data_IF_636986704549
#
_entry.id   IF_636986704549
#
_cell.length_a   1.000
_cell.length_b   1.000
_cell.length_c   1.000
_cell.angle_alpha   90.00
_cell.angle_beta   90.00
_cell.angle_gamma   90.00
#
_symmetry.space_group_name_H-M   'P 1'
#
loop_
_entity.id
_entity.type
_entity.pdbx_description
1 polymer ?
#
# COMPACT_ATOMS: atom_id res chain seq x y z
N UNK A 1 52.27 -74.37 -64.81
CA UNK A 1 50.49 -73.86 -64.74
C UNK A 1 50.54 -73.62 -63.06
N UNK A 2 51.33 -72.84 -62.31
CA UNK A 2 50.81 -72.68 -60.92
C UNK A 2 51.15 -70.93 -60.66
N UNK A 3 51.67 -70.33 -61.57
CA UNK A 3 51.74 -68.89 -61.83
C UNK A 3 50.42 -68.22 -61.81
N UNK A 4 49.11 -68.38 -62.50
CA UNK A 4 48.40 -68.15 -62.42
C UNK A 4 47.34 -68.42 -61.47
N UNK A 5 47.34 -69.30 -60.51
CA UNK A 5 46.37 -69.39 -59.26
C UNK A 5 46.92 -68.85 -57.70
N UNK A 6 48.41 -68.63 -58.14
CA UNK A 6 49.21 -67.19 -57.26
C UNK A 6 48.77 -66.03 -57.25
N UNK A 7 48.66 -65.92 -58.48
CA UNK A 7 47.50 -64.20 -58.88
C UNK A 7 46.41 -64.13 -58.79
N UNK A 8 45.23 -64.91 -59.07
CA UNK A 8 44.23 -65.36 -58.50
C UNK A 8 44.17 -65.14 -56.59
N UNK A 9 45.07 -65.50 -55.87
CA UNK A 9 45.55 -66.08 -54.34
C UNK A 9 45.15 -64.57 -54.37
N UNK A 10 45.97 -63.78 -54.67
CA UNK A 10 46.64 -62.21 -54.54
C UNK A 10 45.21 -61.30 -55.00
N UNK A 11 44.51 -61.67 -55.87
CA UNK A 11 43.58 -60.99 -56.07
C UNK A 11 42.47 -60.94 -55.09
N UNK A 12 41.83 -62.37 -54.91
CA UNK A 12 40.97 -62.77 -53.99
C UNK A 12 41.66 -62.28 -53.08
N UNK A 13 42.86 -61.53 -51.80
CA UNK A 13 42.96 -61.26 -50.46
C UNK A 13 42.71 -59.76 -50.51
N UNK A 14 43.32 -59.38 -52.07
CA UNK A 14 42.85 -57.79 -52.15
C UNK A 14 41.72 -57.50 -52.12
N UNK A 15 40.62 -58.01 -52.91
CA UNK A 15 39.11 -57.97 -52.58
C UNK A 15 38.94 -58.15 -51.11
N UNK A 16 38.89 -58.93 -50.73
CA UNK A 16 39.44 -59.61 -49.16
C UNK A 16 39.04 -57.46 -48.47
N UNK A 17 40.39 -57.72 -48.60
CA UNK A 17 40.61 -56.24 -47.90
C UNK A 17 39.91 -55.21 -48.04
N UNK A 18 39.84 -54.87 -49.46
CA UNK A 18 38.98 -53.51 -49.62
C UNK A 18 37.52 -53.61 -49.35
N UNK A 19 37.16 -54.86 -49.30
CA UNK A 19 35.54 -54.93 -48.81
C UNK A 19 35.38 -54.89 -47.27
N UNK A 20 36.15 -53.87 -46.36
CA UNK A 20 36.20 -54.17 -45.11
C UNK A 20 35.40 -52.29 -45.04
N UNK A 21 34.27 -52.41 -45.26
CA UNK A 21 33.70 -51.16 -44.89
C UNK A 21 33.94 -50.97 -43.48
N UNK A 22 34.11 -49.47 -43.38
CA UNK A 22 34.84 -48.52 -42.29
C UNK A 22 33.07 -48.47 -41.77
N UNK A 23 32.82 -49.10 -40.63
CA UNK A 23 30.91 -48.34 -39.73
C UNK A 23 31.70 -46.90 -39.09
N UNK A 24 31.09 -45.97 -40.56
CA UNK A 24 31.00 -44.61 -39.94
C UNK A 24 29.79 -44.36 -38.92
N UNK A 25 30.09 -43.90 -36.94
CA UNK A 25 29.05 -43.65 -36.52
C UNK A 25 29.18 -42.44 -37.01
N UNK A 26 27.66 -41.79 -37.72
CA UNK A 26 27.15 -40.43 -37.87
C UNK A 26 26.84 -39.76 -35.99
N UNK A 27 27.73 -38.83 -35.54
CA UNK A 27 27.76 -37.99 -34.55
C UNK A 27 26.20 -37.86 -34.54
N UNK A 28 25.59 -37.70 -33.41
CA UNK A 28 24.15 -37.43 -32.47
C UNK A 28 24.81 -36.28 -31.84
N UNK A 29 24.30 -35.15 -31.95
CA UNK A 29 24.57 -33.88 -30.72
C UNK A 29 23.36 -34.36 -29.86
N UNK A 30 23.50 -34.83 -28.32
CA UNK A 30 23.00 -35.25 -27.18
C UNK A 30 22.71 -34.50 -26.05
N UNK A 31 21.37 -33.66 -25.57
CA UNK A 31 21.76 -32.82 -24.97
C UNK A 31 21.23 -33.41 -23.15
N UNK A 32 22.00 -33.44 -22.42
CA UNK A 32 22.19 -34.00 -21.02
C UNK A 32 21.32 -33.01 -20.31
N UNK A 33 20.04 -34.06 -19.72
CA UNK A 33 18.83 -32.99 -18.57
C UNK A 33 19.14 -32.97 -17.82
N UNK A 34 19.74 -31.67 -17.07
CA UNK A 34 19.96 -31.73 -15.50
C UNK A 34 18.74 -31.27 -14.94
N UNK A 35 18.63 -31.91 -13.59
CA UNK A 35 17.68 -30.86 -12.75
C UNK A 35 17.77 -29.84 -12.08
N UNK A 36 17.26 -29.05 -12.84
CA UNK A 36 17.56 -27.67 -12.30
C UNK A 36 16.14 -27.11 -11.39
N UNK A 37 16.04 -26.48 -10.70
CA UNK A 37 14.39 -25.90 -9.65
C UNK A 37 14.26 -24.68 -10.73
N UNK A 38 12.98 -25.11 -11.20
CA UNK A 38 12.81 -23.91 -12.29
C UNK A 38 11.36 -22.76 -11.09
N UNK A 39 12.21 -22.24 -10.61
CA UNK A 39 10.85 -20.61 -10.18
C UNK A 39 10.12 -20.41 -10.84
N UNK A 40 8.68 -20.48 -11.33
CA UNK A 40 7.84 -19.89 -11.30
C UNK A 40 7.37 -18.58 -10.88
N UNK A 41 8.41 -17.52 -11.07
CA UNK A 41 7.91 -15.93 -10.36
C UNK A 41 6.32 -15.34 -11.28
N UNK A 42 5.49 -15.19 -10.72
CA UNK A 42 4.53 -14.33 -11.18
C UNK A 42 4.33 -13.35 -10.49
N UNK A 43 4.63 -11.98 -11.49
CA UNK A 43 4.37 -10.72 -11.07
C UNK A 43 3.36 -10.20 -10.79
N UNK A 44 2.66 -9.57 -10.08
CA UNK A 44 1.52 -8.81 -10.48
C UNK A 44 2.15 -7.17 -10.03
N UNK A 45 1.07 -6.62 -11.00
CA UNK A 45 1.46 -5.02 -10.79
C UNK A 45 -0.16 -4.71 -10.03
N UNK A 46 0.12 -3.93 -9.17
CA UNK A 46 -0.55 -3.47 -8.48
C UNK A 46 -0.91 -1.92 -8.06
N UNK A 47 -2.07 -1.08 -8.49
CA UNK A 47 -1.33 0.59 -8.26
C UNK A 47 -2.12 0.83 -6.32
N UNK A 48 -0.49 1.48 -6.50
CA UNK A 48 -0.92 1.98 -4.35
C UNK A 48 -2.33 2.84 -4.74
N UNK A 49 -3.18 3.11 -4.00
CA UNK A 49 -3.75 4.11 -3.23
C UNK A 49 -3.60 4.23 -1.61
N UNK A 50 -3.55 5.75 -1.51
CA UNK A 50 -3.79 6.10 0.01
C UNK A 50 -4.96 5.27 0.58
N UNK A 51 -4.17 4.96 1.98
CA UNK A 51 -5.68 3.93 2.23
C UNK A 51 -6.91 4.58 2.87
N UNK A 52 -7.01 5.95 3.12
CA UNK A 52 -7.79 7.12 3.18
C UNK A 52 -7.44 8.38 2.42
N UNK A 53 -8.19 8.58 1.99
CA UNK A 53 -8.43 10.15 1.05
C UNK A 53 -9.35 10.80 1.95
N UNK A 54 -8.95 11.99 2.62
CA UNK A 54 -10.46 13.47 3.67
C UNK A 54 -10.18 14.69 2.52
N UNK A 55 -11.19 14.89 2.35
CA UNK A 55 -11.31 16.74 2.25
C UNK A 55 -11.81 16.96 3.78
N UNK A 56 -10.78 17.99 4.37
CA UNK A 56 -10.92 18.64 5.34
C UNK A 56 -12.08 19.94 5.11
N UNK A 57 -13.07 19.62 6.07
CA UNK A 57 -13.71 20.83 6.21
C UNK A 57 -14.02 21.72 7.24
N UNK A 58 -14.18 23.09 7.92
CA UNK A 58 -14.98 23.69 8.68
C UNK A 58 -16.34 23.28 9.33
N UNK A 59 -16.17 23.38 10.29
CA UNK A 59 -17.85 22.83 10.51
C UNK A 59 -18.72 24.27 10.95
N UNK A 60 -18.03 25.44 11.13
CA UNK A 60 -18.56 26.74 11.14
C UNK A 60 -18.17 27.14 9.79
N UNK A 61 -18.91 27.98 9.53
CA UNK A 61 -18.49 29.16 7.88
C UNK A 61 -18.69 30.54 8.81
N UNK A 62 -16.93 30.89 7.84
CA UNK A 62 -16.45 32.31 8.04
C UNK A 62 -15.18 32.43 7.50
N UNK A 63 -15.06 33.69 7.85
CA UNK A 63 -13.26 34.29 7.07
C UNK A 63 -12.24 33.32 7.62
N UNK A 64 -11.02 32.34 7.14
CA UNK A 64 -9.94 32.42 7.13
C UNK A 64 -9.23 33.35 7.51
N UNK A 65 -8.88 33.43 8.83
CA UNK A 65 -8.05 34.31 9.47
C UNK A 65 -6.59 33.77 9.69
N UNK A 66 -6.06 32.77 9.48
CA UNK A 66 -4.70 31.84 9.76
C UNK A 66 -4.57 30.60 8.56
N UNK A 67 -3.24 30.47 8.56
CA UNK A 67 -3.32 28.75 7.87
C UNK A 67 -2.23 29.10 8.83
N UNK A 68 -1.50 27.57 9.16
CA UNK A 68 -0.35 27.01 9.75
C UNK A 68 0.49 25.97 8.93
N UNK A 69 0.11 25.77 7.77
CA UNK A 69 0.77 24.56 7.02
C UNK A 69 1.10 25.01 5.46
N UNK A 70 1.69 24.53 5.07
CA UNK A 70 2.06 24.51 3.40
C UNK A 70 1.47 23.64 2.18
N UNK A 71 1.45 23.50 1.38
CA UNK A 71 1.12 22.52 0.54
C UNK A 71 2.14 21.39 0.61
N UNK A 72 1.76 20.60 0.49
CA UNK A 72 2.81 18.99 1.07
C UNK A 72 2.98 19.12 1.99
N UNK A 73 3.11 19.82 3.12
CA UNK A 73 3.36 19.53 4.65
C UNK A 73 2.90 17.88 4.98
N UNK A 74 3.58 17.74 5.74
CA UNK A 74 3.16 16.49 6.50
C UNK A 74 2.10 16.98 7.89
N UNK A 75 1.27 16.42 8.23
CA UNK A 75 -0.13 16.75 9.49
C UNK A 75 0.05 15.80 10.36
N UNK A 76 0.04 16.03 11.55
CA UNK A 76 0.12 15.01 12.84
C UNK A 76 -1.38 15.55 13.35
N UNK A 77 -1.93 14.04 13.91
CA UNK A 77 -3.32 14.26 14.38
C UNK A 77 -3.74 15.09 15.47
N UNK A 78 -4.47 15.66 15.38
CA UNK A 78 -4.83 17.49 16.32
C UNK A 78 -4.14 18.83 15.97
N UNK A 79 -3.28 18.32 15.11
CA UNK A 79 -2.27 19.97 14.72
C UNK A 79 -3.50 21.25 13.90
N UNK A 80 -3.32 21.97 14.61
CA UNK A 80 -3.66 23.25 14.02
C UNK A 80 -3.21 23.44 12.77
N UNK A 81 -4.15 23.63 11.52
CA UNK A 81 -4.17 24.01 10.28
C UNK A 81 -4.32 24.89 9.75
N UNK A 82 -5.42 25.34 9.94
CA UNK A 82 -6.14 26.59 9.90
C UNK A 82 -7.15 27.19 10.80
N UNK A 83 -7.54 28.28 11.04
CA UNK A 83 -8.51 28.70 12.13
C UNK A 83 -9.44 30.31 11.35
N UNK A 84 -10.55 29.76 11.61
CA UNK A 84 -11.41 31.11 11.33
C UNK A 84 -11.20 32.00 11.92
N UNK A 85 -11.82 32.96 11.34
CA UNK A 85 -11.97 34.78 12.76
C UNK A 85 -13.70 34.37 13.56
N UNK A 86 -13.14 34.23 14.80
CA UNK A 86 -14.14 34.22 15.42
C UNK A 86 -14.76 35.26 16.52
N UNK A 87 -14.93 36.33 15.72
CA UNK A 87 -15.35 37.74 16.35
C UNK A 87 -17.15 37.40 16.89
N UNK A 88 -17.75 36.88 15.85
CA UNK A 88 -19.22 36.88 16.14
C UNK A 88 -19.70 35.90 17.29
N UNK A 89 -18.82 34.92 17.26
CA UNK A 89 -18.72 33.51 18.12
C UNK A 89 -18.70 34.53 19.23
N UNK A 90 -17.52 35.04 19.56
CA UNK A 90 -16.82 35.56 20.89
C UNK A 90 -18.13 36.35 21.55
N UNK A 91 -18.65 37.15 20.70
CA UNK A 91 -19.93 38.22 20.77
C UNK A 91 -21.25 37.46 21.70
N UNK A 92 -21.31 36.15 20.41
CA UNK A 92 -22.65 35.29 20.74
C UNK A 92 -22.51 34.28 22.44
N UNK A 93 -21.28 34.11 22.52
CA UNK A 93 -20.43 33.13 23.97
C UNK A 93 -20.89 34.39 25.31
N UNK A 94 -20.30 35.96 25.05
CA UNK A 94 -20.32 36.39 26.17
C UNK A 94 -21.81 37.03 26.17
N UNK A 95 -22.79 37.17 25.10
CA UNK A 95 -23.91 37.20 25.40
C UNK A 95 -24.71 35.67 25.89
N UNK A 96 -24.85 34.33 25.64
CA UNK A 96 -24.87 33.66 26.34
C UNK A 96 -24.38 33.35 28.01
N UNK A 97 -23.17 33.36 28.16
CA UNK A 97 -22.68 33.58 29.31
C UNK A 97 -23.59 34.77 30.20
N UNK A 98 -24.04 35.84 30.04
CA UNK A 98 -24.89 36.73 30.20
C UNK A 98 -25.94 36.32 30.77
N UNK A 99 -26.71 35.71 29.89
CA UNK A 99 -27.77 34.78 30.23
C UNK A 99 -27.95 33.86 30.70
N UNK A 100 -27.13 33.14 30.68
CA UNK A 100 -26.95 32.00 32.03
C UNK A 100 -26.51 32.47 33.43
N UNK A 101 -25.63 33.37 33.86
CA UNK A 101 -25.60 34.28 35.21
C UNK A 101 -26.89 34.56 35.05
N UNK A 102 -28.03 35.37 34.40
CA UNK A 102 -29.19 36.05 35.18
C UNK A 102 -29.82 34.57 35.81
N UNK A 103 -29.78 33.73 35.04
CA UNK A 103 -31.06 32.96 35.07
C UNK A 103 -30.23 31.84 36.31
N UNK A 104 -29.06 32.14 36.71
CA UNK A 104 -28.49 31.59 37.65
C UNK A 104 -28.97 31.97 38.95
N UNK A 105 -28.76 33.71 38.97
CA UNK A 105 -29.38 34.64 39.65
C UNK A 105 -30.55 34.59 40.53
N UNK A 106 -31.51 34.48 39.48
CA UNK A 106 -32.83 34.64 39.54
C UNK A 106 -33.10 33.27 40.64
N UNK A 107 -32.86 32.14 39.92
CA UNK A 107 -32.61 31.02 40.35
C UNK A 107 -32.21 30.91 42.27
N UNK A 108 -31.30 31.76 42.64
CA UNK A 108 -30.35 31.18 43.40
C UNK A 108 -31.89 32.50 44.61
N UNK A 109 -32.08 33.60 43.72
CA UNK A 109 -33.17 34.62 44.86
C UNK A 109 -34.19 33.56 45.07
N UNK A 110 -34.87 32.89 43.93
CA UNK A 110 -36.19 32.00 43.96
C UNK A 110 -35.84 31.00 45.56
N UNK A 111 -34.73 30.32 45.45
CA UNK A 111 -34.53 29.24 46.69
C UNK A 111 -34.17 30.01 47.75
N UNK A 112 -33.48 30.77 48.13
CA UNK A 112 -33.50 31.76 49.08
C UNK A 112 -34.78 32.21 49.64
N UNK A 113 -35.63 32.75 48.79
CA UNK A 113 -36.97 33.12 49.39
C UNK A 113 -37.60 31.84 49.80
N UNK A 114 -38.03 30.97 49.02
CA UNK A 114 -38.36 29.43 49.75
C UNK A 114 -37.87 28.94 50.77
N UNK A 115 -36.73 28.79 51.46
CA UNK A 115 -35.90 28.85 52.49
C UNK A 115 -36.59 29.49 53.75
N UNK A 116 -36.66 30.97 53.21
CA UNK A 116 -37.52 31.87 54.26
C UNK A 116 -38.30 31.93 54.90
N UNK A 117 -39.45 30.91 53.79
CA UNK A 117 -41.57 30.47 54.02
C UNK A 117 -40.82 28.76 54.59
N UNK A 118 -40.14 28.30 54.83
CA UNK A 118 -40.30 27.37 56.29
C UNK A 118 -41.44 28.05 56.90
N UNK A 119 -42.64 27.43 57.30
CA UNK A 119 -43.14 27.95 58.09
C UNK A 119 -42.35 27.81 59.94
N UNK A 120 -42.08 28.75 60.20
CA UNK A 120 -42.09 28.73 61.39
C UNK A 120 -43.57 28.88 62.59
N UNK A 121 -43.69 27.02 62.11
CA UNK A 121 -45.12 26.86 62.89
C UNK A 121 -45.12 26.68 64.35
N UNK A 122 -45.03 27.12 65.27
CA UNK A 122 -45.64 26.68 66.50
C UNK A 122 -45.49 25.66 67.43
#
# INVERSE_FOLDING_TARGET
MKKWVAFLLVIVIVSLFITREKISSKPVDVFVVSKETVTSRVSASGKTAAREDIDLKFELSGKVTWVGVKEGDFVNKYQAIASIGSESLNSDLASAESLYRKALSSYTETLETYKVEEPTNI
#
